data_IF_848545224298
#
_entry.id   IF_848545224298
#
_cell.length_a   1.000
_cell.length_b   1.000
_cell.length_c   1.000
_cell.angle_alpha   90.00
_cell.angle_beta   90.00
_cell.angle_gamma   90.00
#
_symmetry.space_group_name_H-M   'P 1'
#
loop_
_entity.id
_entity.type
_entity.pdbx_description
1 polymer ?
#
# COMPACT_ATOMS: atom_id res chain seq x y z
N UNK A 1 13.05 -28.49 -10.17
CA UNK A 1 12.93 -27.59 -11.65
C UNK A 1 13.76 -26.47 -11.85
N UNK A 2 14.61 -26.57 -12.19
CA UNK A 2 15.49 -25.24 -12.58
C UNK A 2 14.78 -24.47 -13.70
N UNK A 3 14.00 -23.15 -13.40
CA UNK A 3 14.10 -23.00 -14.56
C UNK A 3 15.38 -21.41 -14.81
N UNK A 4 16.44 -21.54 -15.69
CA UNK A 4 17.15 -20.96 -16.43
C UNK A 4 16.72 -19.87 -16.11
N UNK A 5 16.77 -18.49 -14.73
CA UNK A 5 16.04 -17.09 -15.51
C UNK A 5 16.60 -16.60 -16.80
N UNK A 6 16.25 -16.39 -17.70
CA UNK A 6 16.56 -15.35 -19.40
C UNK A 6 17.24 -14.58 -18.34
N UNK A 7 17.99 -13.73 -19.26
CA UNK A 7 18.92 -12.60 -18.35
C UNK A 7 17.83 -11.41 -18.90
N UNK A 8 17.00 -11.40 -20.21
CA UNK A 8 16.48 -10.29 -20.75
C UNK A 8 15.61 -10.22 -19.26
N UNK A 9 14.60 -10.94 -18.86
CA UNK A 9 13.23 -11.10 -17.70
C UNK A 9 14.15 -10.54 -16.46
N UNK A 10 15.20 -11.12 -15.77
CA UNK A 10 15.78 -10.61 -14.54
C UNK A 10 16.15 -9.00 -14.69
N UNK A 11 16.56 -8.79 -15.93
CA UNK A 11 17.32 -7.53 -16.36
C UNK A 11 16.12 -6.22 -16.01
N UNK A 12 15.02 -7.03 -16.47
CA UNK A 12 13.59 -5.76 -16.75
C UNK A 12 13.05 -5.79 -14.78
N UNK A 13 13.04 -6.70 -14.41
CA UNK A 13 13.13 -7.09 -13.31
C UNK A 13 13.54 -6.33 -12.07
N UNK A 14 14.99 -6.37 -12.17
CA UNK A 14 15.72 -5.75 -11.99
C UNK A 14 16.02 -4.21 -11.68
N UNK A 15 15.75 -3.75 -13.07
CA UNK A 15 15.25 -2.67 -13.50
C UNK A 15 14.06 -1.99 -12.87
N UNK A 16 13.22 -2.66 -12.72
CA UNK A 16 11.56 -2.40 -12.20
C UNK A 16 11.85 -2.15 -10.83
N UNK A 17 12.34 -2.82 -9.77
CA UNK A 17 12.74 -2.89 -8.40
C UNK A 17 13.55 -1.58 -8.63
N UNK A 18 14.74 -1.42 -9.34
CA UNK A 18 15.79 -0.29 -8.87
C UNK A 18 14.87 1.05 -9.15
N UNK A 19 14.06 0.86 -10.06
CA UNK A 19 13.54 1.80 -10.26
C UNK A 19 12.03 2.34 -9.00
N UNK A 20 11.56 1.41 -8.91
CA UNK A 20 10.46 1.86 -7.85
C UNK A 20 11.10 1.86 -6.00
N UNK A 21 12.26 1.72 -5.96
CA UNK A 21 13.54 2.06 -5.03
C UNK A 21 13.79 3.39 -4.70
N UNK A 22 14.59 3.76 -5.83
CA UNK A 22 14.80 4.93 -6.44
C UNK A 22 13.57 5.98 -6.62
N UNK A 23 12.46 5.58 -6.99
CA UNK A 23 11.33 6.60 -6.93
C UNK A 23 10.83 6.69 -5.56
N UNK A 24 10.45 5.75 -4.76
CA UNK A 24 9.95 5.60 -3.77
C UNK A 24 11.11 6.57 -2.85
N UNK A 25 12.24 6.21 -2.61
CA UNK A 25 13.05 6.64 -1.58
C UNK A 25 13.10 8.33 -1.81
N UNK A 26 12.97 8.88 -3.25
CA UNK A 26 13.29 10.15 -3.66
C UNK A 26 12.00 10.81 -3.16
N UNK A 27 10.45 9.92 -3.07
CA UNK A 27 9.63 10.97 -2.83
C UNK A 27 9.67 10.85 -1.14
N UNK A 28 9.70 9.68 -0.39
CA UNK A 28 9.90 9.58 1.07
C UNK A 28 10.88 10.94 1.38
N UNK A 29 11.90 11.17 0.68
CA UNK A 29 13.24 12.25 1.19
C UNK A 29 12.74 13.82 0.62
N UNK A 30 11.97 13.45 -0.52
CA UNK A 30 11.12 15.03 -0.66
C UNK A 30 9.58 15.18 0.45
N UNK A 31 9.25 14.49 0.57
CA UNK A 31 7.80 14.55 1.69
C UNK A 31 8.56 14.76 3.07
N UNK A 32 9.36 14.21 3.56
CA UNK A 32 10.21 14.37 4.68
C UNK A 32 11.21 15.75 4.96
N UNK A 33 11.69 16.00 3.66
CA UNK A 33 12.35 17.50 3.99
C UNK A 33 11.35 18.64 4.26
N UNK A 34 9.82 18.52 3.06
CA UNK A 34 9.01 19.41 3.11
C UNK A 34 8.30 19.48 4.10
N UNK A 35 7.80 18.10 4.87
CA UNK A 35 6.80 17.74 5.93
C UNK A 35 7.62 17.85 6.86
N UNK A 36 9.01 17.89 7.33
CA UNK A 36 9.32 17.95 8.61
C UNK A 36 9.45 19.38 9.75
N UNK A 37 8.88 20.25 8.76
CA UNK A 37 8.64 21.80 9.47
C UNK A 37 7.09 21.64 10.23
N UNK A 38 6.39 21.00 9.29
CA UNK A 38 4.59 20.58 9.88
C UNK A 38 4.22 19.77 10.39
N UNK A 39 5.73 18.40 10.67
CA UNK A 39 4.89 17.45 11.42
C UNK A 39 5.91 16.58 12.46
N UNK A 40 6.17 16.60 13.04
CA UNK A 40 6.92 15.76 14.33
C UNK A 40 7.54 14.29 13.71
N UNK A 41 8.15 14.33 13.12
CA UNK A 41 8.39 13.28 11.87
C UNK A 41 9.67 11.98 12.66
N UNK A 42 10.26 12.37 13.78
CA UNK A 42 10.72 11.65 15.06
C UNK A 42 9.83 10.48 15.46
N UNK A 43 8.65 10.91 15.76
CA UNK A 43 7.78 9.73 16.37
C UNK A 43 7.77 8.65 15.19
N UNK A 44 8.30 7.58 15.27
CA UNK A 44 8.07 6.14 14.73
C UNK A 44 7.06 5.91 14.00
N UNK A 45 5.77 6.10 14.89
CA UNK A 45 4.60 5.79 13.99
C UNK A 45 3.68 6.60 13.10
N UNK A 46 4.00 7.79 13.02
CA UNK A 46 4.34 8.98 11.91
C UNK A 46 4.77 8.70 10.73
N UNK A 47 5.96 8.19 11.07
CA UNK A 47 6.89 7.76 9.82
C UNK A 47 6.45 6.91 9.16
N UNK A 48 6.40 5.72 9.90
CA UNK A 48 6.19 4.34 9.25
C UNK A 48 4.37 4.82 8.61
N UNK A 49 3.48 5.91 9.44
CA UNK A 49 2.44 6.00 8.20
C UNK A 49 2.40 7.06 7.30
N UNK A 50 3.38 7.47 7.14
CA UNK A 50 3.91 8.52 6.08
C UNK A 50 4.15 7.50 5.24
N UNK A 51 5.24 6.97 5.31
CA UNK A 51 6.27 5.66 4.54
C UNK A 51 4.99 4.94 3.98
N UNK A 52 3.81 4.27 4.70
CA UNK A 52 3.15 3.65 4.05
C UNK A 52 2.14 3.97 3.04
N UNK A 53 1.69 5.48 3.69
CA UNK A 53 0.37 6.51 2.99
C UNK A 53 1.22 6.62 1.30
N UNK A 54 2.65 7.20 1.69
CA UNK A 54 3.74 7.22 -0.13
C UNK A 54 3.36 5.76 -0.58
N UNK A 55 3.71 4.85 -0.22
CA UNK A 55 3.63 3.36 -1.09
C UNK A 55 2.55 3.35 -1.56
N UNK A 56 1.27 2.99 -1.01
CA UNK A 56 0.15 3.30 -1.21
C UNK A 56 -0.38 4.13 -2.25
N UNK A 57 0.52 5.28 -2.48
CA UNK A 57 -0.68 6.65 -3.15
C UNK A 57 0.06 6.19 -4.42
N UNK A 58 1.43 5.35 -4.50
CA UNK A 58 2.74 5.65 -5.95
C UNK A 58 2.29 4.34 -6.48
N UNK A 59 1.47 3.31 -6.29
CA UNK A 59 0.90 1.95 -6.15
C UNK A 59 0.03 2.22 -7.14
N UNK A 60 -0.66 3.21 -6.38
CA UNK A 60 -2.53 3.46 -7.15
C UNK A 60 -2.03 4.16 -7.91
N UNK A 61 -0.74 5.45 -7.87
CA UNK A 61 -0.95 6.23 -9.43
C UNK A 61 -0.29 5.71 -10.62
N UNK A 62 0.72 4.54 -10.35
CA UNK A 62 1.07 4.03 -11.37
C UNK A 62 0.12 3.00 -11.95
N UNK A 63 -0.51 2.50 -11.53
CA UNK A 63 -1.65 2.01 -11.76
C UNK A 63 -2.84 2.34 -12.50
N UNK A 64 -3.33 3.80 -11.79
CA UNK A 64 -4.36 4.78 -12.46
C UNK A 64 -3.71 5.36 -14.09
N UNK A 65 -2.28 5.85 -14.43
CA UNK A 65 -1.31 6.32 -15.39
C UNK A 65 -1.64 4.98 -16.41
N UNK A 66 -1.24 3.92 -15.94
CA UNK A 66 -1.55 2.70 -17.30
C UNK A 66 -2.73 2.38 -17.35
N UNK A 67 -4.05 2.48 -16.17
CA UNK A 67 -5.33 2.28 -16.92
C UNK A 67 -5.57 3.54 -17.66
N UNK A 68 -5.49 4.91 -17.41
CA UNK A 68 -5.76 6.15 -18.37
C UNK A 68 -4.87 5.71 -19.74
N UNK A 69 -3.65 5.46 -19.63
CA UNK A 69 -2.49 5.84 -20.61
C UNK A 69 -2.06 3.94 -21.13
N UNK A 70 -2.59 2.99 -21.81
CA UNK A 70 -2.63 1.37 -21.92
C UNK A 70 -1.28 1.69 -22.44
N UNK A 71 -1.13 2.17 -24.00
CA UNK A 71 0.31 1.97 -24.26
C UNK A 71 1.69 2.31 -23.66
N UNK A 72 1.43 3.47 -22.73
CA UNK A 72 2.66 3.87 -21.37
C UNK A 72 2.44 2.61 -20.52
N UNK A 73 0.98 2.51 -20.15
CA UNK A 73 1.31 1.23 -19.48
C UNK A 73 1.59 -0.26 -19.30
N UNK A 74 1.88 -0.30 -20.44
CA UNK A 74 1.77 -1.85 -20.82
C UNK A 74 3.71 -1.91 -20.89
N UNK A 75 4.41 -0.39 -20.53
CA UNK A 75 6.03 -0.63 -20.24
C UNK A 75 6.68 -0.80 -18.88
N UNK A 76 5.84 -0.37 -17.88
CA UNK A 76 5.95 -0.74 -16.32
C UNK A 76 5.14 -1.70 -15.73
N UNK A 77 3.59 -1.73 -16.09
CA UNK A 77 2.75 -3.19 -15.64
C UNK A 77 3.05 -3.80 -15.96
N UNK A 78 2.70 -5.49 -15.45
CA UNK A 78 3.05 -6.72 -15.79
C UNK A 78 2.34 -7.07 -16.67
N UNK A 79 2.27 -6.32 -17.66
CA UNK A 79 1.06 -7.07 -18.53
C UNK A 79 1.78 -7.29 -20.13
N UNK A 80 1.21 -8.11 -20.85
CA UNK A 80 1.73 -8.36 -22.26
C UNK A 80 1.76 -7.19 -23.14
N UNK A 81 0.58 -6.49 -23.16
CA UNK A 81 0.29 -5.43 -23.79
C UNK A 81 -0.53 -4.50 -23.81
N UNK A 82 -1.08 -3.73 -24.53
CA UNK A 82 -1.87 -2.30 -24.53
C UNK A 82 -3.33 -2.59 -24.47
N UNK A 83 -3.31 -3.51 -25.12
CA UNK A 83 -5.01 -4.35 -25.04
C UNK A 83 -5.22 -5.03 -23.99
N UNK A 84 -4.39 -6.03 -22.99
CA UNK A 84 -4.41 -6.82 -21.89
C UNK A 84 -5.17 -5.76 -20.52
N UNK A 85 -4.34 -4.28 -21.13
CA UNK A 85 -4.65 -3.11 -19.82
C UNK A 85 -6.23 -2.36 -20.55
N UNK A 86 -6.65 -2.44 -21.19
CA UNK A 86 -7.75 -2.33 -21.82
C UNK A 86 -8.87 -3.29 -21.55
N UNK A 87 -8.45 -4.10 -21.77
CA UNK A 87 -9.98 -5.27 -21.15
C UNK A 87 -9.77 -5.50 -19.97
N UNK A 88 -8.70 -5.49 -18.89
CA UNK A 88 -8.55 -5.31 -17.04
C UNK A 88 -9.04 -3.89 -16.56
N UNK A 89 -9.44 -2.79 -17.60
CA UNK A 89 -9.26 -1.72 -17.00
C UNK A 89 -10.55 -1.90 -16.19
N UNK A 90 -11.71 -2.25 -16.15
CA UNK A 90 -12.75 -2.74 -15.26
C UNK A 90 -12.04 -2.63 -13.92
N UNK A 91 -11.20 -3.76 -13.52
CA UNK A 91 -10.10 -3.83 -12.41
C UNK A 91 -9.12 -3.09 -11.80
N UNK A 92 -8.20 -2.68 -12.64
CA UNK A 92 -7.39 -1.91 -12.53
C UNK A 92 -7.48 -0.30 -12.13
N UNK A 93 -8.59 -0.13 -12.61
CA UNK A 93 -9.16 2.04 -11.85
C UNK A 93 -9.74 1.49 -10.89
N UNK A 94 -11.04 0.93 -10.25
CA UNK A 94 -11.09 0.40 -8.58
C UNK A 94 -10.33 0.45 -7.53
N UNK A 95 -9.19 -0.88 -8.31
CA UNK A 95 -7.71 -1.11 -7.53
C UNK A 95 -6.61 0.02 -7.01
N UNK A 96 -6.72 1.16 -8.22
CA UNK A 96 -6.01 2.02 -8.16
C UNK A 96 -6.72 3.23 -7.14
N UNK A 97 -8.14 3.39 -7.22
CA UNK A 97 -8.43 3.87 -6.46
C UNK A 97 -8.35 3.56 -4.94
N UNK A 98 -8.99 2.62 -4.47
CA UNK A 98 -8.31 2.21 -3.15
C UNK A 98 -7.15 2.11 -3.03
N UNK A 99 -6.28 1.81 -3.23
CA UNK A 99 -4.63 1.93 -2.81
C UNK A 99 -4.17 3.80 -2.78
N UNK A 100 -4.91 4.79 -3.53
CA UNK A 100 -5.03 6.36 -3.42
C UNK A 100 -5.54 6.50 -1.82
N UNK A 101 -6.81 6.04 -2.02
CA UNK A 101 -7.76 6.19 -0.62
C UNK A 101 -7.24 6.05 0.77
N UNK A 102 -6.73 4.89 0.61
CA UNK A 102 -5.84 4.71 1.92
C UNK A 102 -4.68 4.63 2.01
N UNK A 103 -3.92 5.12 1.03
CA UNK A 103 -2.94 6.13 1.07
C UNK A 103 -3.08 7.79 1.48
N UNK A 104 -3.76 8.18 1.01
CA UNK A 104 -4.15 9.74 1.75
C UNK A 104 -4.44 9.69 3.23
N UNK A 105 -5.98 8.59 3.30
CA UNK A 105 -6.56 8.63 4.74
C UNK A 105 -4.90 8.45 6.02
N UNK A 106 -3.86 7.68 5.20
CA UNK A 106 -2.91 7.34 6.46
C UNK A 106 -1.87 8.81 6.39
N UNK A 107 -1.82 9.60 4.63
CA UNK A 107 -0.63 10.54 5.09
C UNK A 107 -1.84 11.66 6.26
N UNK A 108 -2.74 11.84 6.08
CA UNK A 108 -4.09 12.94 6.88
C UNK A 108 -4.17 12.63 7.93
N UNK A 109 -3.92 10.92 8.14
CA UNK A 109 -4.06 10.67 10.17
C UNK A 109 -2.51 11.36 10.81
N UNK A 110 -0.97 11.07 9.44
CA UNK A 110 0.11 11.08 10.08
C UNK A 110 0.57 12.41 10.05
N UNK A 111 -0.59 13.49 9.37
CA UNK A 111 -0.10 15.12 9.35
C UNK A 111 -0.87 15.49 10.49
N UNK A 112 -1.56 14.96 11.51
CA UNK A 112 -2.74 15.88 12.58
C UNK A 112 -2.12 15.67 13.87
N UNK A 113 -2.11 17.01 14.81
CA UNK A 113 -1.58 17.38 16.50
C UNK A 113 -1.60 15.99 16.73
N UNK A 114 -0.66 15.13 17.77
CA UNK A 114 -0.46 14.10 18.43
C UNK A 114 -0.21 14.55 19.69
N UNK A 115 -0.76 14.78 20.83
CA UNK A 115 -0.63 15.21 22.04
C UNK A 115 0.39 16.88 21.62
N UNK A 116 1.30 17.07 22.05
CA UNK A 116 2.30 18.13 22.29
C UNK A 116 2.87 18.17 20.53
N UNK A 117 2.78 17.04 19.98
CA UNK A 117 3.72 17.12 18.52
C UNK A 117 2.34 17.97 17.54
N UNK A 118 3.26 18.98 17.24
CA UNK A 118 2.69 19.99 16.09
C UNK A 118 2.34 19.31 14.80
N UNK A 119 1.11 19.90 13.92
CA UNK A 119 0.20 18.76 12.81
C UNK A 119 0.37 19.66 11.44
N UNK A 120 0.48 19.74 10.40
CA UNK A 120 -0.02 20.29 9.44
C UNK A 120 -1.84 20.53 9.12
N UNK A 121 -2.38 19.34 9.17
CA UNK A 121 -3.92 19.29 9.31
C UNK A 121 -4.61 19.56 10.49
N UNK A 122 -5.68 20.03 10.79
CA UNK A 122 -6.27 20.01 12.03
C UNK A 122 -6.71 18.47 11.77
N UNK A 123 -7.09 18.79 13.44
CA UNK A 123 -7.99 17.05 13.97
C UNK A 123 -9.34 17.09 13.13
N UNK A 124 -10.30 18.34 12.87
CA UNK A 124 -11.37 18.12 12.52
C UNK A 124 -11.28 17.78 10.69
N UNK A 125 -10.73 18.61 10.25
CA UNK A 125 -9.88 17.99 8.76
C UNK A 125 -9.92 16.98 8.39
N UNK A 126 -8.52 16.52 9.28
CA UNK A 126 -8.05 15.07 9.40
C UNK A 126 -9.52 13.88 9.58
N UNK A 127 -10.40 14.49 10.36
CA UNK A 127 -10.91 13.23 11.12
C UNK A 127 -12.37 13.06 9.69
N UNK A 128 -12.75 14.54 8.80
CA UNK A 128 -13.65 14.37 8.16
C UNK A 128 -12.99 13.31 6.51
N UNK A 129 -11.74 13.51 6.57
CA UNK A 129 -11.02 13.36 5.51
C UNK A 129 -10.39 11.76 5.48
N UNK A 130 -10.23 11.34 6.63
CA UNK A 130 -10.34 9.99 6.79
C UNK A 130 -11.70 8.87 7.10
N UNK A 131 -12.78 9.79 7.16
CA UNK A 131 -14.35 8.91 7.47
C UNK A 131 -14.70 9.02 6.14
N UNK A 132 -14.57 10.05 5.63
CA UNK A 132 -14.32 10.32 3.63
C UNK A 132 -14.02 8.80 3.03
N UNK A 133 -12.22 8.96 3.11
CA UNK A 133 -11.88 7.72 2.53
C UNK A 133 -12.16 6.38 2.94
N UNK A 134 -12.48 5.82 4.48
CA UNK A 134 -12.87 5.21 4.86
C UNK A 134 -14.59 4.11 3.96
N UNK A 135 -15.41 5.40 4.18
CA UNK A 135 -16.97 5.03 3.50
C UNK A 135 -16.09 5.02 1.83
N UNK A 136 -15.71 5.38 1.43
CA UNK A 136 -15.37 5.43 0.11
C UNK A 136 -14.56 4.14 -0.11
N UNK A 137 -13.50 3.59 0.42
CA UNK A 137 -12.94 2.23 0.54
C UNK A 137 -14.13 0.94 1.26
N UNK A 138 -15.33 1.06 1.63
CA UNK A 138 -16.07 0.48 2.14
C UNK A 138 -17.07 0.46 0.35
N UNK A 139 -17.63 1.57 -0.04
CA UNK A 139 -18.43 1.30 -1.31
C UNK A 139 -17.65 0.68 -2.09
N UNK A 140 -16.46 1.17 -2.53
CA UNK A 140 -15.50 0.75 -3.48
C UNK A 140 -15.49 -0.87 -3.32
N UNK A 141 -15.27 -1.35 -1.96
CA UNK A 141 -15.01 -2.98 -2.11
C UNK A 141 -16.05 -3.48 -1.86
N UNK A 142 -17.52 -3.04 -1.64
CA UNK A 142 -18.93 -3.68 -2.05
C UNK A 142 -19.29 -3.99 -3.78
N UNK A 143 -18.97 -2.51 -4.11
CA UNK A 143 -19.26 -2.63 -5.59
C UNK A 143 -18.32 -3.21 -6.63
N UNK A 144 -16.88 -3.74 -5.87
CA UNK A 144 -16.18 -4.46 -6.48
C UNK A 144 -16.24 -6.27 -6.33
N UNK A 145 -17.30 -6.54 -5.26
CA UNK A 145 -17.41 -8.00 -5.20
C UNK A 145 -17.95 -8.99 -6.29
N UNK A 146 -18.94 -7.85 -7.24
CA UNK A 146 -19.94 -8.19 -8.27
C UNK A 146 -18.59 -8.56 -9.45
N UNK A 147 -17.60 -7.75 -9.58
CA UNK A 147 -16.97 -7.91 -10.96
C UNK A 147 -15.50 -8.66 -10.98
N UNK A 148 -15.23 -9.11 -9.34
CA UNK A 148 -13.79 -10.04 -9.25
C UNK A 148 -14.33 -11.23 -9.35
N UNK A 149 -13.12 -11.65 -10.42
CA UNK A 149 -13.58 -13.38 -11.16
C UNK A 149 -12.75 -13.92 -9.83
N UNK A 150 -13.12 -15.09 -10.27
CA UNK A 150 -13.04 -16.16 -9.04
C UNK A 150 -11.21 -16.52 -9.01
N UNK A 151 -10.68 -16.15 -9.85
CA UNK A 151 -9.10 -15.98 -9.23
C UNK A 151 -8.33 -15.07 -8.90
N UNK A 152 -8.64 -13.72 -8.84
CA UNK A 152 -8.15 -12.99 -8.17
C UNK A 152 -9.21 -12.41 -6.94
N UNK A 153 -10.31 -13.25 -6.62
CA UNK A 153 -10.92 -13.69 -5.30
C UNK A 153 -10.41 -14.12 -4.77
N UNK A 154 -10.04 -15.43 -5.23
CA UNK A 154 -8.90 -16.49 -4.58
C UNK A 154 -7.47 -15.96 -4.02
N UNK A 155 -6.92 -14.81 -4.65
CA UNK A 155 -5.87 -14.01 -4.46
C UNK A 155 -5.53 -13.64 -3.11
N UNK A 156 -7.33 -12.57 -3.25
CA UNK A 156 -7.30 -11.92 -2.56
C UNK A 156 -7.74 -12.39 -0.78
N UNK A 157 -8.61 -13.21 -1.21
CA UNK A 157 -8.78 -14.37 0.34
C UNK A 157 -7.67 -14.87 0.58
N UNK A 158 -6.61 -15.48 -0.17
CA UNK A 158 -5.43 -16.29 0.79
C UNK A 158 -4.86 -14.80 1.31
N UNK A 159 -4.35 -14.06 0.70
CA UNK A 159 -3.97 -12.41 1.12
C UNK A 159 -4.35 -11.53 2.53
N UNK A 160 -5.24 -11.77 2.71
CA UNK A 160 -6.30 -11.39 3.52
C UNK A 160 -6.28 -12.53 4.69
N UNK A 161 -6.40 -13.67 4.50
CA UNK A 161 -5.92 -14.43 5.46
C UNK A 161 -4.67 -14.76 6.18
N UNK A 162 -3.23 -14.31 5.19
CA UNK A 162 -2.26 -14.33 5.35
C UNK A 162 -2.01 -13.04 6.61
N UNK A 163 -2.39 -12.35 5.87
CA UNK A 163 -1.98 -10.88 6.58
C UNK A 163 -2.94 -10.48 8.15
N UNK A 164 -4.18 -11.53 8.04
CA UNK A 164 -4.66 -11.98 9.86
C UNK A 164 -4.08 -12.87 10.60
N UNK A 165 -3.30 -13.94 10.31
CA UNK A 165 -2.54 -14.72 10.73
C UNK A 165 -1.05 -13.92 11.36
N UNK A 166 -0.75 -13.14 10.60
CA UNK A 166 0.51 -12.25 10.90
C UNK A 166 0.42 -11.34 11.44
N UNK A 167 -0.64 -10.37 11.48
CA UNK A 167 -1.41 -9.72 12.48
C UNK A 167 -2.06 -9.82 13.56
N UNK A 168 -2.22 -10.97 13.95
CA UNK A 168 -2.50 -11.43 14.84
C UNK A 168 -1.26 -12.13 15.78
N UNK A 169 -0.23 -12.51 15.03
CA UNK A 169 1.11 -13.37 15.43
C UNK A 169 1.51 -11.61 16.06
N UNK A 170 1.74 -10.86 15.48
CA UNK A 170 2.64 -9.74 16.12
C UNK A 170 2.30 -8.87 16.75
N UNK A 171 0.53 -8.30 16.34
CA UNK A 171 0.07 -7.59 17.35
C UNK A 171 -0.26 -8.26 18.47
N UNK A 172 -1.02 -9.30 18.35
CA UNK A 172 -1.46 -9.87 19.25
C UNK A 172 -0.04 -10.58 20.52
N UNK A 173 1.13 -11.11 20.07
CA UNK A 173 1.89 -11.25 20.73
C UNK A 173 2.41 -9.94 21.35
N UNK A 174 2.68 -8.80 20.61
CA UNK A 174 3.35 -7.38 21.11
C UNK A 174 1.92 -7.17 22.11
N UNK A 175 1.22 -7.11 22.03
CA UNK A 175 -0.30 -7.05 23.02
C UNK A 175 -0.28 -7.56 24.60
N UNK A 176 0.43 -9.26 24.18
CA UNK A 176 0.67 -10.16 25.57
C UNK A 176 2.03 -9.27 25.95
N UNK A 177 2.86 -8.90 25.90
CA UNK A 177 3.88 -8.33 25.77
C UNK A 177 3.64 -6.76 26.51
N UNK A 178 3.22 -6.10 26.04
CA UNK A 178 2.58 -4.96 26.92
C UNK A 178 1.76 -4.88 27.89
N UNK A 179 0.65 -5.78 27.82
CA UNK A 179 -0.22 -6.12 28.49
C UNK A 179 0.71 -7.36 29.98
N UNK A 180 2.12 -7.63 29.84
CA UNK A 180 2.71 -8.30 31.30
C UNK A 180 3.70 -6.95 31.56
N UNK A 181 4.09 -5.99 30.88
CA UNK A 181 4.98 -4.72 31.22
C UNK A 181 6.24 -4.28 30.74
N UNK A 182 6.37 -5.92 29.75
CA UNK A 182 7.72 -5.72 29.18
C UNK A 182 8.04 -4.80 28.18
N UNK A 183 6.87 -4.19 27.47
CA UNK A 183 7.30 -3.40 26.29
C UNK A 183 6.30 -2.27 26.45
N UNK A 184 6.25 -0.91 25.83
CA UNK A 184 5.22 -0.56 25.42
C UNK A 184 3.87 -0.57 24.77
N UNK A 185 2.77 0.05 24.86
CA UNK A 185 1.73 -0.35 23.59
C UNK A 185 2.16 0.50 22.09
N UNK A 186 1.86 -0.26 21.21
CA UNK A 186 2.03 0.66 19.92
C UNK A 186 1.08 1.48 19.88
N UNK A 187 1.66 2.73 19.30
CA UNK A 187 0.90 3.96 19.18
C UNK A 187 -0.37 3.06 18.10
N UNK A 188 -1.37 4.03 18.20
CA UNK A 188 -2.89 3.77 17.45
C UNK A 188 -2.12 4.11 16.18
N UNK A 189 -1.68 4.97 15.43
CA UNK A 189 -1.55 5.37 14.51
C UNK A 189 -0.12 4.40 13.86
N UNK A 190 0.63 3.69 14.88
CA UNK A 190 1.62 3.01 13.96
C UNK A 190 0.69 1.46 13.81
N UNK A 191 -0.13 1.20 14.71
CA UNK A 191 -1.06 -0.01 14.59
C UNK A 191 -1.98 -0.23 13.45
N UNK A 192 -2.46 1.21 12.76
CA UNK A 192 -3.10 1.04 11.34
C UNK A 192 -2.15 1.14 10.62
N UNK A 193 -1.01 1.57 10.48
CA UNK A 193 -0.08 1.31 9.30
C UNK A 193 0.88 0.17 9.20
N UNK A 194 0.90 -0.38 10.22
CA UNK A 194 1.20 -1.79 10.74
C UNK A 194 0.50 -2.79 9.88
N UNK A 195 -1.04 -2.57 10.31
CA UNK A 195 -1.88 -3.66 9.27
C UNK A 195 -1.87 -3.21 7.80
N UNK A 196 -2.05 -1.84 7.39
CA UNK A 196 -1.80 -1.59 6.08
C UNK A 196 -0.73 -2.45 5.54
N UNK A 197 0.26 -1.94 5.93
CA UNK A 197 1.65 -2.92 5.39
C UNK A 197 1.93 -4.65 5.34
N UNK A 198 1.12 -5.37 6.68
CA UNK A 198 1.01 -6.18 6.97
C UNK A 198 0.13 -6.92 5.30
N UNK A 199 -0.99 -6.27 5.42
CA UNK A 199 -1.98 -6.72 4.16
C UNK A 199 -1.15 -6.47 2.92
N UNK A 200 -0.60 -5.54 2.30
CA UNK A 200 0.48 -5.22 1.37
C UNK A 200 1.60 -6.11 1.12
N UNK A 201 2.47 -6.41 2.33
CA UNK A 201 3.37 -7.81 2.47
C UNK A 201 3.00 -9.25 1.90
N UNK A 202 1.64 -9.30 2.58
CA UNK A 202 0.53 -10.38 2.16
C UNK A 202 0.68 -11.01 0.99
N UNK A 203 0.06 -9.41 0.52
CA UNK A 203 -0.52 -9.84 -0.79
C UNK A 203 0.62 -9.84 -1.39
N UNK A 204 1.96 -9.45 -2.06
CA UNK A 204 3.27 -9.51 -2.36
C UNK A 204 3.65 -11.37 -2.67
N UNK A 205 3.77 -11.73 -1.20
CA UNK A 205 3.95 -12.67 -0.73
C UNK A 205 3.15 -13.90 -1.46
N UNK A 206 1.87 -13.78 -1.33
CA UNK A 206 0.89 -14.64 -2.45
C UNK A 206 0.80 -14.69 -3.77
N UNK A 207 1.21 -13.17 -4.26
CA UNK A 207 0.94 -12.87 -5.85
C UNK A 207 2.70 -13.71 -5.89
N UNK A 208 3.83 -13.67 -5.34
CA UNK A 208 5.03 -13.98 -5.44
C UNK A 208 4.96 -15.42 -5.72
N UNK A 209 4.46 -16.21 -4.54
CA UNK A 209 4.41 -17.35 -4.29
C UNK A 209 3.62 -17.78 -6.06
N UNK A 210 2.78 -17.44 -6.10
CA UNK A 210 2.19 -17.93 -7.59
C UNK A 210 3.28 -17.62 -8.67
N UNK A 211 4.18 -17.13 -8.59
CA UNK A 211 4.89 -16.83 -9.69
C UNK A 211 4.32 -15.64 -10.73
N UNK A 212 3.51 -15.21 -10.20
CA UNK A 212 2.42 -14.32 -11.25
C UNK A 212 3.51 -12.38 -11.02
N UNK A 213 4.85 -12.58 -10.16
CA UNK A 213 5.72 -11.28 -10.11
C UNK A 213 6.26 -11.03 -11.26
N UNK A 214 6.58 -12.45 -11.55
CA UNK A 214 7.51 -12.84 -13.32
C UNK A 214 7.19 -11.85 -14.00
N UNK A 215 7.86 -10.81 -15.09
CA UNK A 215 7.84 -10.22 -15.87
C UNK A 215 7.34 -10.62 -17.51
N UNK A 216 6.12 -10.93 -18.03
CA UNK A 216 5.71 -11.57 -19.15
C UNK A 216 6.22 -11.13 -20.36
#
# INVERSE_FOLDING_TARGET
MNQVMDGPKTRKLILQLVTGAVVGAAVTYFFLENASSAADLEDPARLTAVAAGIIYILMGAIVAIGAIAPGAGAKFLNVEDAAEIVEERGKLAPSAIVCILLGVMLLALALTPGGDLPGALSRDAAAWVAAGCFAALVVASLWMRGKIDEFNRSLGTESAALALYLSSLLFGGWGALAHLGYVEWIAPLGLLAGLALLQLAAMFWVVGRRGLLMPR
#
